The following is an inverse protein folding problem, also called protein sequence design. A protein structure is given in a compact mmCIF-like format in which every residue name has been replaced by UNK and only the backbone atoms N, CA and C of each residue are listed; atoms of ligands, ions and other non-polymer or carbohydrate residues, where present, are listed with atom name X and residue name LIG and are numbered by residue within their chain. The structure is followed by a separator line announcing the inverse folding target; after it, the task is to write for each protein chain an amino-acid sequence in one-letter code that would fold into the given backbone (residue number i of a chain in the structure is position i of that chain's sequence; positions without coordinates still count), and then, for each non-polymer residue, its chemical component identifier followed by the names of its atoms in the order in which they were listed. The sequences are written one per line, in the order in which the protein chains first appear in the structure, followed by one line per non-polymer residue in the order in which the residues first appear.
data_IF_713661981484
#
_entry.id   IF_713661981484
#
_cell.length_a   1.000
_cell.length_b   1.000
_cell.length_c   1.000
_cell.angle_alpha   90.00
_cell.angle_beta   90.00
_cell.angle_gamma   90.00
#
_symmetry.space_group_name_H-M   'P 1'
#
loop_
_entity.id
_entity.type
_entity.pdbx_description
1 polymer ?
#
# COMPACT_ATOMS: atom_id res chain seq x y z
N UNK A 1 -5.31 8.98 -10.55
CA UNK A 1 -4.67 10.01 -10.58
C UNK A 1 -2.90 9.93 -10.11
N UNK A 2 -2.14 10.27 -11.50
CA UNK A 2 -0.75 9.89 -10.91
C UNK A 2 -0.71 10.20 -9.54
N UNK A 3 -0.55 11.48 -9.47
CA UNK A 3 -0.07 11.63 -7.69
C UNK A 3 -0.12 11.52 -6.87
N UNK A 4 -1.40 9.88 -6.65
CA UNK A 4 -1.41 9.18 -5.53
C UNK A 4 0.34 8.42 -5.49
N UNK A 5 0.68 8.19 -6.42
CA UNK A 5 1.81 6.87 -6.45
C UNK A 5 2.97 7.68 -6.08
N UNK A 6 3.08 9.32 -6.67
CA UNK A 6 3.73 10.12 -6.25
C UNK A 6 4.09 10.35 -4.89
N UNK A 7 4.57 9.10 -3.84
CA UNK A 7 5.20 9.22 -2.77
C UNK A 7 6.89 9.27 -2.69
N UNK A 8 7.48 10.13 -3.02
CA UNK A 8 9.33 9.75 -3.26
C UNK A 8 9.79 9.73 -2.14
N UNK A 9 10.57 8.73 -2.71
CA UNK A 9 11.63 7.85 -2.22
C UNK A 9 12.27 8.05 -0.88
N UNK A 10 11.47 8.46 0.44
CA UNK A 10 12.27 8.89 1.69
C UNK A 10 13.26 8.24 2.08
N UNK A 11 14.54 7.68 1.29
CA UNK A 11 15.78 6.82 1.82
C UNK A 11 16.28 7.63 3.61
N UNK A 12 16.17 6.41 4.17
CA UNK A 12 16.54 6.86 5.63
C UNK A 12 18.11 6.68 5.53
N UNK A 13 19.05 5.92 4.54
CA UNK A 13 20.05 6.91 4.62
C UNK A 13 20.01 7.82 4.38
N UNK A 14 19.57 8.19 2.68
CA UNK A 14 20.08 9.54 2.86
C UNK A 14 19.74 11.08 4.03
N UNK A 15 18.48 10.22 5.01
CA UNK A 15 18.09 11.34 5.90
C UNK A 15 19.35 11.14 6.89
N UNK A 16 19.94 10.00 7.21
CA UNK A 16 21.53 9.63 7.84
C UNK A 16 22.26 10.37 7.74
N UNK A 17 23.07 10.33 6.42
CA UNK A 17 24.09 10.71 5.58
C UNK A 17 23.79 12.27 5.63
N UNK A 18 22.70 13.14 5.71
CA UNK A 18 22.39 14.57 5.79
C UNK A 18 22.71 15.21 6.98
N UNK A 19 23.08 14.67 8.54
CA UNK A 19 23.13 15.03 9.54
C UNK A 19 21.81 16.05 10.30
N UNK A 20 22.59 15.90 11.73
CA UNK A 20 21.03 16.73 12.68
C UNK A 20 20.67 18.53 11.92
N UNK A 21 21.44 18.86 10.73
CA UNK A 21 21.23 20.01 10.78
C UNK A 21 20.93 21.00 9.52
N UNK A 22 20.23 19.79 7.86
CA UNK A 22 19.75 20.32 7.13
C UNK A 22 18.58 19.30 7.11
N UNK A 23 17.80 20.32 7.41
CA UNK A 23 16.00 19.57 6.66
C UNK A 23 16.28 19.45 5.16
N UNK A 24 16.59 18.24 4.43
CA UNK A 24 16.61 18.12 3.34
C UNK A 24 15.15 18.76 2.83
N UNK A 25 15.76 19.82 1.67
CA UNK A 25 14.57 20.16 0.97
C UNK A 25 13.98 19.22 0.51
N UNK A 26 12.57 18.68 0.62
CA UNK A 26 11.81 18.10 -0.35
C UNK A 26 12.03 18.52 -1.79
N UNK A 27 12.69 18.00 -2.44
CA UNK A 27 12.94 18.74 -4.02
C UNK A 27 11.49 18.11 -4.18
N UNK A 28 10.33 19.17 -4.13
CA UNK A 28 9.49 18.95 -5.04
C UNK A 28 9.85 19.29 -6.49
N UNK A 29 10.49 18.47 -7.16
CA UNK A 29 10.52 18.12 -8.10
C UNK A 29 9.28 17.55 -9.03
N UNK A 30 8.83 19.37 -9.16
CA UNK A 30 7.11 19.52 -10.30
C UNK A 30 8.15 18.92 -11.73
N UNK A 31 8.93 17.81 -11.54
CA UNK A 31 9.07 17.35 -13.05
C UNK A 31 8.05 16.49 -13.31
N UNK A 32 6.96 16.48 -14.19
CA UNK A 32 5.98 14.98 -15.11
C UNK A 32 7.32 14.51 -15.38
N UNK A 33 8.32 13.42 -14.52
CA UNK A 33 8.65 12.07 -15.11
C UNK A 33 7.52 11.32 -14.58
N UNK A 34 6.75 11.02 -15.99
CA UNK A 34 6.61 9.70 -16.12
C UNK A 34 7.21 8.96 -15.64
N UNK A 35 7.25 8.78 -14.41
CA UNK A 35 7.90 7.52 -13.85
C UNK A 35 7.65 5.66 -14.84
N UNK A 36 8.16 5.94 -16.09
CA UNK A 36 8.01 4.78 -16.67
C UNK A 36 8.31 3.65 -16.07
N UNK A 37 6.93 3.10 -15.39
CA UNK A 37 7.14 1.58 -14.36
C UNK A 37 8.26 1.30 -14.44
N UNK A 38 9.19 1.76 -13.03
CA UNK A 38 10.27 1.58 -12.44
C UNK A 38 10.27 0.63 -12.41
N UNK A 39 11.16 -0.52 -12.65
CA UNK A 39 11.26 -2.00 -12.84
C UNK A 39 11.73 -2.42 -10.72
N UNK A 40 10.73 -1.48 -10.08
CA UNK A 40 10.43 -2.24 -8.94
C UNK A 40 10.27 -3.87 -8.58
N UNK A 41 11.65 -4.22 -8.27
CA UNK A 41 11.78 -5.75 -7.96
C UNK A 41 11.08 -5.89 -6.54
N UNK A 42 9.92 -6.17 -6.39
CA UNK A 42 8.85 -6.46 -5.58
C UNK A 42 9.53 -8.04 -5.04
N UNK A 43 10.02 -7.73 -3.64
CA UNK A 43 9.93 -9.41 -3.67
C UNK A 43 8.55 -10.30 -3.17
N UNK A 44 8.80 -11.56 -3.55
CA UNK A 44 7.67 -12.79 -3.29
C UNK A 44 6.86 -12.59 -1.65
N UNK A 45 7.91 -12.22 -1.11
CA UNK A 45 7.29 -12.06 0.06
C UNK A 45 6.20 -11.10 0.28
N UNK A 46 6.07 -9.97 -0.45
CA UNK A 46 4.91 -9.01 -0.16
C UNK A 46 3.81 -9.92 -0.67
N UNK A 47 3.97 -10.39 -1.51
CA UNK A 47 2.24 -11.39 -1.97
C UNK A 47 1.75 -12.14 -0.57
N UNK A 48 2.44 -12.97 0.27
CA UNK A 48 2.53 -13.43 1.28
C UNK A 48 1.68 -12.47 2.76
N UNK A 49 2.08 -11.28 2.78
CA UNK A 49 2.26 -10.36 3.78
C UNK A 49 0.55 -9.59 3.08
N UNK A 50 0.50 -9.44 1.68
CA UNK A 50 -1.10 -9.18 1.30
C UNK A 50 -2.11 -9.94 1.59
N UNK A 51 -1.67 -11.54 1.48
CA UNK A 51 -2.47 -12.21 1.81
C UNK A 51 -2.92 -12.30 2.95
N UNK A 52 -1.57 -12.56 4.03
CA UNK A 52 -2.42 -12.41 5.36
C UNK A 52 -3.36 -10.75 5.96
N UNK A 53 -3.31 -9.73 5.24
CA UNK A 53 -3.71 -8.84 5.35
C UNK A 53 -5.08 -8.75 5.02
N UNK A 54 -5.24 -9.03 3.78
CA UNK A 54 -6.18 -9.58 3.02
C UNK A 54 -7.51 -10.68 4.14
N UNK A 55 -6.72 -11.36 4.39
CA UNK A 55 -7.01 -12.57 5.73
C UNK A 55 -8.06 -11.75 6.85
N UNK A 56 -6.66 -10.96 7.59
CA UNK A 56 -7.01 -9.90 8.51
C UNK A 56 -8.32 -9.19 8.05
N UNK A 57 -8.74 -8.88 7.27
CA UNK A 57 -10.11 -7.80 6.75
C UNK A 57 -11.38 -8.94 7.17
N UNK A 58 -11.56 -10.00 6.83
CA UNK A 58 -12.36 -11.11 7.55
C UNK A 58 -12.16 -11.43 8.89
N UNK A 59 -11.80 -10.58 9.97
CA UNK A 59 -11.11 -11.20 11.17
C UNK A 59 -12.63 -10.43 11.87
N UNK A 60 -12.93 -11.59 12.80
CA UNK A 60 -14.34 -11.26 14.05
C UNK A 60 -13.75 -9.98 14.46
N UNK A 61 -12.53 -9.66 14.88
CA UNK A 61 -11.61 -8.87 15.69
C UNK A 61 -12.25 -7.21 15.25
N UNK A 62 -12.48 -6.11 15.25
CA UNK A 62 -12.49 -4.64 14.62
C UNK A 62 -11.55 -4.31 15.00
N UNK A 63 -10.47 -4.46 15.94
CA UNK A 63 -8.70 -3.43 16.02
C UNK A 63 -8.11 -4.23 14.77
N UNK A 64 -8.09 -5.68 14.30
CA UNK A 64 -7.88 -6.47 13.77
C UNK A 64 -8.15 -6.17 12.18
N UNK A 65 -9.10 -5.72 11.91
CA UNK A 65 -10.11 -6.31 10.81
C UNK A 65 -9.74 -4.29 10.29
N UNK A 66 -9.55 -3.28 10.97
CA UNK A 66 -8.92 -1.71 11.22
C UNK A 66 -7.41 -2.09 11.01
N UNK A 67 -6.65 -2.69 11.37
CA UNK A 67 -5.04 -2.70 10.93
C UNK A 67 -5.18 -3.31 10.20
N UNK A 68 -5.17 -4.40 9.49
CA UNK A 68 -5.53 -4.75 8.30
C UNK A 68 -6.16 -4.05 7.26
N UNK A 69 -6.80 -2.99 7.19
CA UNK A 69 -7.52 -2.32 6.15
C UNK A 69 -5.87 -1.15 6.18
N UNK A 70 -5.65 -0.96 7.29
CA UNK A 70 -4.26 -0.01 6.85
C UNK A 70 -3.28 -0.36 6.59
N UNK A 71 -2.69 -1.73 6.52
CA UNK A 71 -1.78 -2.28 6.43
C UNK A 71 -1.70 -2.16 4.37
N UNK A 72 -3.04 -2.93 4.02
CA UNK A 72 -3.45 -2.97 2.46
C UNK A 72 -3.02 -1.40 2.04
N UNK A 73 -3.84 -0.73 2.34
CA UNK A 73 -3.50 0.47 1.69
C UNK A 73 -2.41 1.17 1.84
N UNK A 74 -1.07 0.68 2.90
CA UNK A 74 0.35 1.20 3.07
C UNK A 74 1.26 0.36 2.21
N UNK A 75 0.71 -0.99 1.87
CA UNK A 75 1.39 -1.96 1.14
C UNK A 75 1.34 -1.93 -0.40
N UNK A 76 -0.56 -1.89 -0.80
CA UNK A 76 -0.78 -1.24 -1.95
C UNK A 76 0.01 0.30 -2.69
N UNK A 77 -0.31 1.07 -1.65
CA UNK A 77 0.33 2.24 -2.20
C UNK A 77 2.35 2.62 -2.51
N UNK A 78 2.64 1.29 -1.87
CA UNK A 78 3.94 1.00 -2.70
C UNK A 78 4.00 -0.01 -3.92
N UNK A 79 3.74 -0.61 -3.96
CA UNK A 79 3.04 -1.23 -5.51
C UNK A 79 3.26 -0.78 -6.61
N UNK A 80 4.10 -1.05 -8.07
CA UNK A 80 3.51 -1.20 -9.54
C UNK A 80 2.22 -0.73 -9.68
N UNK A 81 1.69 -0.01 -10.39
CA UNK A 81 0.03 -0.12 -10.80
C UNK A 81 -0.55 -1.33 -11.20
N UNK A 82 0.02 -1.94 -12.15
CA UNK A 82 -0.91 -3.68 -12.02
C UNK A 82 -1.13 -4.71 -11.06
N UNK A 83 0.19 -4.73 -9.93
CA UNK A 83 0.13 -5.67 -8.67
C UNK A 83 -0.60 -4.78 -8.10
N UNK A 84 -0.99 -3.46 -8.06
CA UNK A 84 -1.98 -2.75 -6.66
C UNK A 84 -3.27 -2.83 -7.57
N UNK A 85 -3.63 -2.89 -8.83
CA UNK A 85 -4.84 -3.33 -9.62
C UNK A 85 -4.98 -4.83 -9.02
N UNK A 86 -4.27 -5.85 -9.00
CA UNK A 86 -4.52 -6.75 -8.48
C UNK A 86 -4.89 -7.29 -6.82
N UNK A 87 -4.48 -6.40 -6.09
CA UNK A 87 -4.90 -6.33 -4.41
C UNK A 87 -6.16 -5.60 -5.05
N UNK A 88 -6.74 -4.48 -5.48
CA UNK A 88 -8.06 -4.09 -5.45
C UNK A 88 -8.90 -4.98 -5.76
N UNK A 89 -8.45 -5.87 -6.89
CA UNK A 89 -9.22 -7.12 -6.84
C UNK A 89 -9.31 -8.02 -6.13
N UNK A 90 -8.63 -8.47 -5.32
CA UNK A 90 -8.66 -9.54 -4.43
C UNK A 90 -9.64 -8.97 -2.87
N UNK A 91 -9.61 -7.56 -2.64
CA UNK A 91 -10.28 -6.62 -2.14
C UNK A 91 -11.64 -6.90 -2.43
N UNK A 92 -12.32 -6.72 -3.57
CA UNK A 92 -13.57 -6.90 -4.12
C UNK A 92 -14.19 -8.22 -3.87
N UNK A 93 -13.29 -9.15 -4.27
CA UNK A 93 -14.11 -10.59 -3.74
C UNK A 93 -14.40 -10.63 -2.24
N UNK A 94 -14.14 -9.57 -1.43
CA UNK A 94 -14.79 -9.64 -0.04
C UNK A 94 -16.15 -9.18 -0.40
N UNK A 95 -16.93 -8.63 -1.04
CA UNK A 95 -18.03 -8.30 -0.99
C UNK A 95 -19.15 -9.53 -1.79
N UNK A 96 -18.39 -10.72 -1.80
CA UNK A 96 -18.96 -11.53 -2.03
C UNK A 96 -20.15 -12.34 -1.56
N UNK A 97 -21.87 -12.69 -2.04
CA UNK A 97 -22.89 -12.66 -1.29
C UNK A 97 -22.36 -14.07 -0.34
N UNK A 98 -21.26 -14.76 -0.23
CA UNK A 98 -20.90 -15.92 0.59
C UNK A 98 -20.00 -16.00 1.54
N UNK A 99 -19.64 -14.08 1.67
CA UNK A 99 -18.66 -13.65 2.55
C UNK A 99 -19.62 -12.93 4.04
N UNK A 100 -19.40 -13.34 4.93
CA UNK A 100 -19.74 -12.12 6.30
C UNK A 100 -19.88 -11.03 6.24
N UNK A 101 -20.54 -10.26 6.88
CA UNK A 101 -20.62 -8.81 7.28
C UNK A 101 -19.29 -8.60 8.08
N UNK A 102 -18.22 -8.74 8.51
CA UNK A 102 -17.36 -9.45 8.98
C UNK A 102 -16.60 -8.62 7.91
N UNK A 103 -16.31 -9.66 6.07
CA UNK A 103 -15.49 -9.30 5.88
C UNK A 103 -15.84 -8.14 4.60
N UNK A 104 -17.33 -7.58 4.36
CA UNK A 104 -17.82 -6.57 4.18
C UNK A 104 -17.51 -5.46 4.59
N UNK A 105 -17.82 -5.42 6.17
CA UNK A 105 -17.38 -4.37 6.62
C UNK A 105 -15.69 -3.88 6.58
N UNK A 106 -14.55 -5.03 6.77
CA UNK A 106 -13.28 -5.33 6.24
C UNK A 106 -13.06 -4.81 4.63
N UNK A 107 -14.01 -5.17 4.06
CA UNK A 107 -13.61 -4.82 2.36
C UNK A 107 -14.08 -2.92 2.33
N UNK A 108 -14.71 -2.44 3.14
CA UNK A 108 -15.28 -1.19 3.22
C UNK A 108 -14.25 -0.36 3.92
N UNK A 109 -13.24 -0.67 4.57
CA UNK A 109 -12.50 -0.13 5.40
C UNK A 109 -10.93 -0.33 4.18
N UNK A 110 -10.87 -0.70 3.61
CA UNK A 110 -9.40 -0.99 2.76
C UNK A 110 -9.82 0.26 1.70
#
# INVERSE_FOLDING_TARGET
AAWRYKRGNRSLAANLSAGDGSIPKTSNNDEVEENEDDDIDVPDEVEEVIDQLIQGLRSIDSIVRWTAAKGVGRVTGRLPKDLADEVVGSTLELFSPRESDGAWHGGCLA
#
